data_IF_621584477659
#
_entry.id   IF_621584477659
#
_cell.length_a   1.000
_cell.length_b   1.000
_cell.length_c   1.000
_cell.angle_alpha   90.00
_cell.angle_beta   90.00
_cell.angle_gamma   90.00
#
_symmetry.space_group_name_H-M   'P 1'
#
loop_
_entity.id
_entity.type
_entity.pdbx_description
1 polymer ?
#
# COMPACT_ATOMS: atom_id res chain seq x y z
N UNK A 1 47.42 24.43 -21.19
CA UNK A 1 46.20 25.32 -20.32
C UNK A 1 45.27 25.16 -20.96
N UNK A 2 44.21 24.58 -20.85
CA UNK A 2 42.67 24.07 -21.10
C UNK A 2 41.51 23.44 -20.26
N UNK A 3 41.02 24.32 -19.39
CA UNK A 3 40.11 24.20 -18.24
C UNK A 3 38.56 23.67 -19.58
N UNK A 4 38.86 22.49 -18.74
CA UNK A 4 37.31 21.45 -19.52
C UNK A 4 36.24 22.21 -17.96
N UNK A 5 34.99 23.12 -18.62
CA UNK A 5 34.09 23.07 -17.61
C UNK A 5 32.83 21.83 -18.72
N UNK A 6 32.90 21.26 -17.24
CA UNK A 6 31.91 20.29 -17.07
C UNK A 6 30.63 21.00 -16.70
N UNK A 7 29.82 20.38 -17.85
CA UNK A 7 28.05 21.19 -17.79
C UNK A 7 26.91 19.67 -17.16
N UNK A 8 26.90 20.31 -15.91
CA UNK A 8 25.77 19.44 -15.13
C UNK A 8 24.71 19.57 -16.07
N UNK A 9 23.91 18.68 -16.69
CA UNK A 9 22.78 19.43 -17.17
C UNK A 9 21.57 18.99 -15.95
N UNK A 10 21.14 19.56 -15.75
CA UNK A 10 19.78 19.71 -14.59
C UNK A 10 18.71 19.34 -15.82
N UNK A 11 17.98 18.55 -15.89
CA UNK A 11 16.73 18.17 -16.80
C UNK A 11 15.60 17.98 -15.51
N UNK A 12 15.08 19.40 -15.22
CA UNK A 12 13.65 19.54 -14.72
C UNK A 12 12.78 19.67 -15.61
N UNK A 13 11.70 18.70 -15.19
CA UNK A 13 10.67 18.89 -16.76
C UNK A 13 9.97 19.24 -16.32
N UNK A 14 10.26 20.94 -16.96
CA UNK A 14 9.65 22.27 -17.33
C UNK A 14 9.18 22.31 -18.61
N UNK A 15 8.15 22.20 -18.98
CA UNK A 15 7.34 22.58 -20.44
C UNK A 15 7.36 23.71 -21.06
N UNK A 16 8.42 23.97 -21.49
CA UNK A 16 9.05 25.17 -22.23
C UNK A 16 8.15 25.64 -23.24
N UNK A 17 7.05 27.01 -22.76
CA UNK A 17 6.29 27.64 -24.14
C UNK A 17 7.40 28.44 -24.68
N UNK A 18 7.64 28.05 -26.12
CA UNK A 18 8.20 29.23 -26.95
C UNK A 18 7.88 30.00 -26.85
N UNK A 19 7.82 31.19 -26.48
CA UNK A 19 7.74 32.88 -26.45
C UNK A 19 8.18 32.93 -28.75
N UNK A 20 6.70 32.67 -28.81
CA UNK A 20 6.81 33.79 -30.31
C UNK A 20 6.11 35.30 -30.23
N UNK A 21 6.17 36.22 -30.25
CA UNK A 21 6.13 37.92 -30.18
C UNK A 21 4.82 38.21 -30.78
N UNK A 22 3.71 38.64 -30.26
CA UNK A 22 3.04 39.73 -30.70
C UNK A 22 1.72 39.22 -30.54
N UNK A 23 1.09 40.02 -29.71
CA UNK A 23 -0.73 39.93 -30.29
C UNK A 23 -1.77 39.03 -30.36
N UNK A 24 -1.38 37.81 -29.56
CA UNK A 24 -2.68 36.97 -29.48
C UNK A 24 -2.68 36.18 -28.19
N UNK A 25 -2.64 37.20 -27.21
CA UNK A 25 -2.41 36.53 -25.71
C UNK A 25 -3.29 36.97 -24.77
N UNK A 26 -4.35 37.47 -25.30
CA UNK A 26 -6.01 38.35 -24.75
C UNK A 26 -6.89 37.09 -24.58
N UNK A 27 -6.72 35.96 -25.68
CA UNK A 27 -8.36 35.59 -25.58
C UNK A 27 -7.81 33.92 -24.86
N UNK A 28 -6.85 33.54 -25.13
CA UNK A 28 -6.38 32.11 -24.52
C UNK A 28 -6.58 32.02 -23.17
N UNK A 29 -6.60 32.80 -22.14
CA UNK A 29 -6.73 32.69 -20.76
C UNK A 29 -7.89 32.37 -20.13
N UNK A 30 -9.27 32.18 -20.74
CA UNK A 30 -10.39 31.76 -20.31
C UNK A 30 -11.17 30.25 -20.84
N UNK A 31 -10.02 29.29 -21.40
CA UNK A 31 -10.44 28.47 -21.18
C UNK A 31 -9.08 27.28 -20.80
N UNK A 32 -9.08 27.88 -19.95
CA UNK A 32 -8.03 27.02 -19.11
C UNK A 32 -9.08 26.43 -18.16
N UNK A 33 -10.21 25.44 -18.49
CA UNK A 33 -10.79 24.66 -17.93
C UNK A 33 -9.80 23.64 -16.58
N UNK A 34 -10.45 24.71 -15.56
CA UNK A 34 -9.54 23.62 -14.35
C UNK A 34 -9.36 22.38 -14.88
N UNK A 35 -8.65 21.59 -15.27
CA UNK A 35 -7.95 20.11 -14.79
C UNK A 35 -8.18 20.37 -13.51
N UNK A 36 -8.71 19.80 -12.88
CA UNK A 36 -8.59 19.47 -11.69
C UNK A 36 -7.56 18.42 -11.78
N UNK A 37 -6.64 18.51 -11.32
CA UNK A 37 -5.53 17.23 -10.65
C UNK A 37 -6.24 16.00 -10.07
N UNK A 38 -5.44 14.59 -10.39
CA UNK A 38 -5.59 13.64 -9.99
C UNK A 38 -5.36 13.32 -8.12
N UNK A 39 -6.49 13.63 -7.66
CA UNK A 39 -6.68 12.68 -6.23
C UNK A 39 -6.54 11.43 -6.12
N UNK A 40 -5.96 10.75 -6.65
CA UNK A 40 -5.83 9.44 -6.68
C UNK A 40 -5.37 8.65 -7.74
N UNK A 41 -3.97 7.82 -7.29
CA UNK A 41 -2.88 6.95 -8.75
C UNK A 41 -2.59 5.86 -8.43
N UNK A 42 -2.28 4.95 -9.62
CA UNK A 42 -1.49 3.93 -9.06
C UNK A 42 -0.52 4.19 -9.74
N UNK A 43 0.45 3.21 -8.69
CA UNK A 43 1.75 2.94 -9.23
C UNK A 43 2.34 1.35 -8.99
N UNK A 44 2.75 1.28 -10.57
CA UNK A 44 3.10 -0.41 -10.90
C UNK A 44 4.03 0.11 -12.07
N UNK A 45 5.37 -0.40 -11.32
CA UNK A 45 6.48 0.14 -12.61
C UNK A 45 7.71 -1.01 -12.44
N UNK A 46 8.08 -1.68 -13.34
CA UNK A 46 8.94 -3.09 -13.65
C UNK A 46 10.43 -2.02 -13.59
N UNK A 47 11.30 -2.84 -13.22
CA UNK A 47 12.82 -2.38 -13.18
C UNK A 47 13.29 -3.21 -14.59
N UNK A 48 13.61 -2.18 -15.41
CA UNK A 48 14.07 -2.65 -17.09
C UNK A 48 15.65 -2.29 -17.28
N UNK A 49 15.68 -2.64 -18.37
CA UNK A 49 17.28 -2.50 -18.91
C UNK A 49 17.02 -1.42 -19.78
N UNK A 50 17.95 -0.71 -20.20
CA UNK A 50 18.17 0.70 -21.32
C UNK A 50 17.51 -0.31 -23.05
N UNK A 51 17.01 -1.21 -22.69
CA UNK A 51 16.49 -1.85 -24.18
C UNK A 51 14.64 -1.60 -23.66
N UNK A 52 14.10 -1.35 -22.71
CA UNK A 52 13.02 -1.45 -22.25
C UNK A 52 13.03 0.36 -22.74
N UNK A 53 13.43 1.66 -22.55
CA UNK A 53 13.58 2.54 -22.65
C UNK A 53 12.36 2.91 -23.80
N UNK A 54 12.40 2.40 -24.73
CA UNK A 54 11.14 2.61 -25.65
C UNK A 54 9.56 2.26 -24.85
N UNK A 55 9.36 1.53 -24.25
CA UNK A 55 8.17 1.51 -23.66
C UNK A 55 7.30 2.77 -23.20
N UNK A 56 6.59 3.09 -23.13
CA UNK A 56 5.63 4.36 -22.80
C UNK A 56 5.83 4.65 -21.39
N UNK A 57 5.65 5.85 -20.73
CA UNK A 57 6.08 6.26 -19.29
C UNK A 57 7.65 5.75 -18.99
N UNK A 58 8.43 5.11 -19.59
CA UNK A 58 9.80 4.68 -19.47
C UNK A 58 10.34 5.95 -18.26
N UNK A 59 10.68 5.84 -17.23
CA UNK A 59 11.49 7.10 -16.57
C UNK A 59 12.25 6.68 -15.91
N UNK A 60 13.54 7.38 -15.44
CA UNK A 60 14.71 7.19 -14.65
C UNK A 60 14.29 7.62 -12.93
N UNK A 61 14.35 6.63 -12.14
CA UNK A 61 14.18 6.98 -11.00
C UNK A 61 15.22 6.86 -10.32
N UNK A 62 15.48 7.80 -8.69
CA UNK A 62 16.68 7.56 -8.39
C UNK A 62 16.40 7.24 -6.54
N UNK A 63 17.18 6.38 -6.55
CA UNK A 63 17.21 6.44 -4.54
C UNK A 63 18.50 6.84 -3.73
N UNK A 64 18.63 7.82 -3.59
CA UNK A 64 20.10 8.49 -3.58
C UNK A 64 21.04 8.61 -4.66
N UNK A 65 21.90 8.15 -4.70
CA UNK A 65 23.04 7.93 -5.86
C UNK A 65 22.69 7.47 -6.83
N UNK A 66 21.86 6.23 -6.82
CA UNK A 66 21.21 4.93 -7.46
C UNK A 66 20.38 5.22 -8.28
N UNK A 67 20.92 5.01 -9.85
CA UNK A 67 19.76 5.54 -10.88
C UNK A 67 19.11 3.93 -11.14
N UNK A 68 17.81 4.21 -11.39
CA UNK A 68 16.64 2.95 -11.70
C UNK A 68 16.26 3.57 -13.04
N UNK A 69 16.03 2.73 -14.00
CA UNK A 69 15.36 2.80 -14.78
C UNK A 69 14.07 1.67 -14.72
N UNK A 70 13.11 2.60 -14.81
CA UNK A 70 11.46 1.53 -14.77
C UNK A 70 10.68 2.50 -15.81
N UNK A 71 9.64 1.26 -15.71
CA UNK A 71 8.51 1.72 -17.27
C UNK A 71 6.92 1.44 -16.32
N UNK A 72 5.69 1.65 -16.90
CA UNK A 72 4.97 1.50 -16.11
C UNK A 72 4.32 0.16 -16.44
N UNK A 73 4.03 -1.10 -15.60
CA UNK A 73 2.68 -2.52 -16.03
C UNK A 73 1.79 -1.96 -15.30
N UNK A 74 0.94 -2.83 -16.22
CA UNK A 74 -0.59 -3.01 -15.29
C UNK A 74 -0.56 -4.44 -14.98
N UNK A 75 -0.03 -5.24 -14.98
CA UNK A 75 0.17 -6.91 -14.83
C UNK A 75 1.38 -7.50 -14.15
N UNK A 76 1.84 -8.15 -13.01
CA UNK A 76 2.71 -8.76 -12.90
C UNK A 76 2.88 -10.32 -12.38
N UNK A 77 2.97 -11.47 -12.88
CA UNK A 77 2.81 -12.77 -12.48
C UNK A 77 4.42 -13.39 -12.30
N UNK A 78 4.22 -14.22 -11.43
CA UNK A 78 5.23 -14.97 -11.07
C UNK A 78 4.38 -16.26 -10.69
N UNK A 79 5.17 -17.58 -11.51
CA UNK A 79 5.25 -19.15 -11.58
C UNK A 79 5.74 -19.69 -10.38
N UNK A 80 6.66 -19.22 -8.91
CA UNK A 80 7.64 -19.94 -8.35
C UNK A 80 6.91 -21.16 -7.85
N UNK A 81 6.84 -22.44 -7.77
CA UNK A 81 6.30 -23.44 -6.85
C UNK A 81 6.92 -23.39 -5.38
N UNK A 82 7.92 -22.99 -5.29
CA UNK A 82 8.41 -22.60 -3.92
C UNK A 82 9.36 -21.48 -3.98
N UNK A 83 8.35 -20.59 -3.54
CA UNK A 83 8.95 -18.89 -3.06
C UNK A 83 10.08 -18.87 -2.03
N UNK A 84 10.99 -19.78 -2.42
CA UNK A 84 12.34 -19.52 -1.52
C UNK A 84 12.95 -18.84 -2.03
N UNK A 85 12.75 -16.99 -1.88
CA UNK A 85 14.21 -16.33 -2.31
C UNK A 85 14.95 -16.16 -3.47
N UNK A 86 14.76 -16.62 -4.29
CA UNK A 86 15.43 -16.75 -5.66
C UNK A 86 15.20 -15.91 -6.75
N UNK A 87 14.31 -16.10 -6.81
CA UNK A 87 13.75 -14.79 -8.05
C UNK A 87 13.51 -13.55 -7.30
N UNK A 88 13.83 -12.56 -7.90
CA UNK A 88 14.10 -11.20 -7.55
C UNK A 88 13.15 -10.42 -7.95
N UNK A 89 12.11 -11.15 -7.88
CA UNK A 89 10.58 -10.06 -8.54
C UNK A 89 10.52 -9.35 -7.11
N UNK A 90 10.36 -9.14 -6.25
CA UNK A 90 10.23 -7.83 -4.95
C UNK A 90 11.04 -6.99 -5.54
N UNK A 91 12.29 -7.29 -5.90
CA UNK A 91 13.33 -5.90 -6.40
C UNK A 91 13.40 -5.68 -7.57
N UNK A 92 12.52 -6.61 -8.65
CA UNK A 92 12.40 -6.33 -9.68
C UNK A 92 11.24 -5.34 -10.00
N UNK A 93 10.51 -5.00 -8.92
CA UNK A 93 9.50 -4.26 -9.02
C UNK A 93 9.70 -2.58 -8.17
N UNK A 94 9.66 -1.62 -9.25
CA UNK A 94 9.16 -0.60 -7.70
C UNK A 94 8.42 -0.23 -6.87
N UNK A 95 8.53 -0.07 -5.75
CA UNK A 95 8.02 0.06 -4.31
C UNK A 95 7.99 -0.98 -3.95
N UNK A 96 8.68 -2.40 -4.93
CA UNK A 96 8.62 -3.79 -4.14
C UNK A 96 7.00 -4.36 -4.82
N UNK A 97 6.06 -3.90 -5.40
CA UNK A 97 4.79 -4.37 -5.51
C UNK A 97 4.21 -3.17 -6.08
N UNK A 98 3.06 -3.09 -6.20
CA UNK A 98 1.55 -2.88 -6.68
C UNK A 98 1.46 -1.79 -5.63
N UNK A 99 1.34 -0.37 -5.99
CA UNK A 99 0.78 0.97 -5.35
C UNK A 99 -0.08 1.65 -5.10
N UNK A 100 -1.49 1.88 -4.67
CA UNK A 100 -2.53 2.79 -5.11
C UNK A 100 -1.79 4.19 -3.78
N UNK A 101 -2.56 5.71 -3.71
CA UNK A 101 -1.95 6.83 -3.47
C UNK A 101 -3.32 7.38 -3.80
N UNK A 102 -4.30 7.73 -2.82
CA UNK A 102 -4.80 9.29 -2.35
C UNK A 102 -3.89 10.58 -2.55
N UNK A 103 -3.95 11.97 -2.40
CA UNK A 103 -3.36 12.92 -2.08
C UNK A 103 -3.16 12.63 -0.29
N UNK A 104 -3.53 11.71 0.22
CA UNK A 104 -3.79 11.80 1.83
C UNK A 104 -3.01 10.53 2.64
N UNK A 105 -2.65 9.74 2.02
CA UNK A 105 -2.34 7.87 2.31
C UNK A 105 -1.42 7.49 1.06
N UNK A 106 -0.92 6.55 1.01
CA UNK A 106 -0.46 5.60 0.12
C UNK A 106 0.02 4.18 0.97
N UNK A 107 -0.45 3.28 0.22
CA UNK A 107 -0.15 1.53 0.58
C UNK A 107 0.22 1.24 -0.93
N UNK A 108 1.66 0.69 -0.24
CA UNK A 108 2.63 -0.32 -1.31
C UNK A 108 2.18 -2.03 -0.82
N UNK A 109 1.74 -2.61 -1.75
CA UNK A 109 1.78 -4.38 -1.15
C UNK A 109 2.86 -4.84 -1.83
N UNK A 110 3.88 -5.33 -1.04
CA UNK A 110 4.53 -6.37 -1.38
C UNK A 110 4.52 -7.45 -2.53
N UNK A 111 5.16 -7.43 -3.39
CA UNK A 111 5.79 -8.75 -4.36
C UNK A 111 6.25 -9.99 -4.04
N UNK A 112 5.90 -10.32 -2.33
CA UNK A 112 6.79 -11.73 -2.07
C UNK A 112 5.58 -12.32 -0.73
N UNK A 113 6.07 -13.29 -0.51
CA UNK A 113 5.36 -14.37 0.43
C UNK A 113 4.58 -13.21 1.34
N UNK A 114 5.06 -12.31 2.03
CA UNK A 114 4.66 -11.55 3.00
C UNK A 114 3.33 -11.21 2.62
N UNK A 115 3.31 -10.43 1.39
CA UNK A 115 2.33 -9.93 0.59
C UNK A 115 1.75 -8.87 1.90
N UNK A 116 2.55 -8.08 2.53
CA UNK A 116 2.54 -7.16 3.46
C UNK A 116 2.40 -5.61 2.87
N UNK A 117 1.23 -5.15 3.70
CA UNK A 117 0.79 -3.28 3.12
C UNK A 117 1.67 -2.84 4.35
N UNK A 118 2.28 -1.97 3.11
CA UNK A 118 3.27 -0.85 3.55
C UNK A 118 2.47 0.22 3.72
N UNK A 119 2.33 1.48 4.69
CA UNK A 119 1.75 2.55 4.71
C UNK A 119 3.03 3.31 4.68
N UNK A 120 2.81 4.61 3.11
CA UNK A 120 3.44 5.61 2.87
C UNK A 120 2.92 6.81 3.16
N UNK A 121 3.11 7.81 4.52
CA UNK A 121 2.47 8.63 4.74
C UNK A 121 2.73 9.95 4.02
N UNK A 122 1.56 10.86 3.61
CA UNK A 122 2.35 12.43 2.87
C UNK A 122 2.33 13.75 3.76
N UNK A 123 3.39 14.13 3.64
CA UNK A 123 3.68 15.34 4.39
C UNK A 123 2.89 16.34 4.23
N UNK A 124 2.76 16.75 2.83
CA UNK A 124 0.87 17.60 2.38
C UNK A 124 0.33 16.78 1.02
N UNK A 125 -0.90 17.39 1.18
CA UNK A 125 -1.88 16.94 0.17
C UNK A 125 -1.28 16.29 -1.15
N UNK A 126 -0.33 15.55 -1.96
CA UNK A 126 -0.18 15.63 -3.14
C UNK A 126 0.20 13.56 -3.56
N UNK A 127 0.08 13.63 -4.84
CA UNK A 127 0.29 12.09 -5.19
C UNK A 127 1.93 12.34 -5.22
N UNK A 128 2.37 10.91 -4.89
CA UNK A 128 4.12 11.05 -4.73
C UNK A 128 4.81 9.85 -5.32
N UNK A 129 4.27 8.67 -5.56
CA UNK A 129 4.68 7.17 -5.08
C UNK A 129 5.57 7.17 -6.80
N UNK A 130 5.07 7.93 -8.01
CA UNK A 130 5.12 8.06 -9.41
C UNK A 130 6.64 8.77 -9.32
N UNK A 131 7.38 9.37 -8.15
CA UNK A 131 8.54 10.17 -8.44
C UNK A 131 9.63 9.74 -7.29
N UNK A 132 9.21 9.04 -6.82
CA UNK A 132 9.70 8.28 -5.55
C UNK A 132 10.58 6.74 -5.93
N UNK A 133 11.59 6.15 -5.76
CA UNK A 133 11.89 4.72 -5.91
C UNK A 133 11.32 3.66 -5.35
N UNK A 134 12.10 3.36 -4.75
CA UNK A 134 11.58 2.86 -2.90
C UNK A 134 11.35 3.55 -1.70
N UNK A 135 12.28 4.98 -2.17
CA UNK A 135 12.24 6.04 -0.60
C UNK A 135 12.24 7.10 -1.92
N UNK A 136 11.83 8.23 -1.39
CA UNK A 136 12.18 10.10 -2.00
C UNK A 136 13.90 9.76 -1.26
N UNK A 137 14.24 10.70 -2.21
CA UNK A 137 15.76 11.55 -2.06
C UNK A 137 15.64 12.71 -1.43
N UNK A 138 16.73 13.19 -0.63
CA UNK A 138 16.88 14.13 -0.26
C UNK A 138 16.29 15.68 -0.63
N UNK A 139 16.01 15.51 -2.16
CA UNK A 139 15.87 16.60 -2.98
C UNK A 139 13.73 16.51 -2.94
N UNK A 140 13.13 15.38 -2.90
CA UNK A 140 12.33 15.29 -2.42
C UNK A 140 11.71 15.36 -1.25
N UNK A 141 12.48 15.08 -0.44
CA UNK A 141 12.43 15.45 0.90
C UNK A 141 12.19 16.43 1.04
N UNK A 142 12.91 17.62 0.69
CA UNK A 142 13.60 18.78 0.93
C UNK A 142 11.99 19.92 0.06
N UNK A 143 11.35 19.72 -0.83
CA UNK A 143 10.11 19.86 -1.47
C UNK A 143 9.07 19.30 -0.78
N UNK A 144 9.37 18.29 0.40
CA UNK A 144 8.01 18.21 0.89
C UNK A 144 7.27 16.95 0.38
N UNK A 145 8.03 15.83 0.45
CA UNK A 145 7.44 14.99 -0.18
C UNK A 145 7.06 13.69 1.52
N UNK A 146 6.45 12.85 1.43
CA UNK A 146 6.00 12.17 2.30
C UNK A 146 7.54 10.80 2.54
N UNK A 147 7.21 10.06 3.35
CA UNK A 147 8.01 8.81 3.56
C UNK A 147 7.34 7.28 4.43
N UNK A 148 7.84 6.34 4.33
CA UNK A 148 7.80 5.18 4.86
C UNK A 148 7.96 5.74 6.55
N UNK A 149 6.87 5.04 6.93
CA UNK A 149 6.25 6.02 8.28
C UNK A 149 6.49 4.17 9.29
N UNK A 150 6.63 3.16 8.61
CA UNK A 150 6.18 1.42 9.39
C UNK A 150 6.84 0.48 8.93
N UNK A 151 8.02 0.21 10.25
CA UNK A 151 9.12 -1.33 9.50
C UNK A 151 7.93 -2.54 9.76
N UNK A 152 7.63 -2.39 8.19
CA UNK A 152 6.55 -4.20 8.55
C UNK A 152 6.80 -5.38 8.90
N UNK A 153 8.73 -5.58 8.43
CA UNK A 153 9.27 -6.79 9.20
C UNK A 153 8.39 -7.60 8.42
N UNK A 154 8.51 -9.01 8.99
CA UNK A 154 7.24 -10.42 9.08
C UNK A 154 6.21 -10.21 9.63
N UNK A 155 5.43 -9.18 9.75
CA UNK A 155 4.16 -8.50 11.12
C UNK A 155 3.03 -8.58 9.97
N UNK A 156 1.60 -8.46 10.27
CA UNK A 156 1.02 -8.49 9.69
C UNK A 156 0.60 -6.70 8.75
N UNK A 157 1.67 -6.06 9.50
CA UNK A 157 1.59 -4.56 8.98
C UNK A 157 0.39 -4.10 9.29
N UNK A 158 -0.33 -3.48 8.70
CA UNK A 158 -1.89 -2.89 8.81
C UNK A 158 -2.88 -3.36 7.51
N UNK A 159 -3.82 -4.39 8.28
CA UNK A 159 -4.40 -5.04 7.50
C UNK A 159 -4.19 -6.46 5.66
N UNK A 160 -2.59 -6.33 5.78
CA UNK A 160 -2.12 -7.68 5.45
C UNK A 160 -3.33 -8.66 5.92
N UNK A 161 -3.59 -9.77 4.87
CA UNK A 161 -4.52 -11.23 4.72
C UNK A 161 -2.99 -11.94 5.25
N UNK A 162 -3.34 -12.66 6.24
CA UNK A 162 -2.53 -13.80 6.36
C UNK A 162 -3.74 -14.63 7.04
N UNK A 163 -2.42 -15.78 7.66
CA UNK A 163 -2.88 -16.73 8.09
C UNK A 163 -2.63 -17.33 9.46
N UNK A 164 -3.40 -17.52 10.48
CA UNK A 164 -3.56 -18.42 11.76
C UNK A 164 -3.49 -19.65 12.13
N UNK A 165 -2.30 -19.81 12.15
CA UNK A 165 -2.02 -21.66 12.37
C UNK A 165 -2.29 -22.25 13.81
N UNK A 166 -3.41 -21.27 14.63
CA UNK A 166 -3.17 -21.80 15.83
C UNK A 166 -2.66 -21.19 16.97
N UNK A 167 -1.57 -20.63 16.38
CA UNK A 167 -0.18 -20.66 17.71
C UNK A 167 0.39 -19.26 16.94
N UNK A 168 0.41 -18.87 16.19
CA UNK A 168 1.05 -17.59 15.40
C UNK A 168 0.80 -17.55 14.04
N UNK A 169 0.62 -15.81 13.67
CA UNK A 169 0.59 -15.66 12.09
C UNK A 169 1.56 -16.30 11.22
N UNK A 170 1.55 -16.40 10.24
CA UNK A 170 1.73 -17.08 9.03
C UNK A 170 1.81 -16.03 7.55
N UNK A 171 2.62 -16.14 7.06
CA UNK A 171 2.77 -16.04 5.17
C UNK A 171 1.65 -16.97 4.75
N UNK A 172 1.54 -16.51 3.42
CA UNK A 172 0.43 -16.92 2.68
C UNK A 172 1.23 -17.84 1.99
N UNK A 173 2.37 -19.19 2.02
CA UNK A 173 2.93 -19.86 1.14
C UNK A 173 2.36 -21.20 1.76
N UNK A 174 3.08 -22.31 0.96
CA UNK A 174 3.14 -22.31 0.04
C UNK A 174 2.29 -22.05 -1.51
N UNK A 175 2.78 -21.36 -2.63
CA UNK A 175 1.59 -20.97 -3.64
C UNK A 175 2.54 -21.59 -5.17
N UNK A 176 1.69 -21.67 -5.66
CA UNK A 176 1.61 -22.35 -7.34
C UNK A 176 1.97 -20.84 -7.99
N UNK A 177 1.10 -19.63 -7.78
CA UNK A 177 1.70 -18.47 -8.73
C UNK A 177 1.08 -17.35 -7.89
N UNK A 178 1.69 -16.56 -7.66
CA UNK A 178 1.30 -15.37 -7.56
C UNK A 178 1.49 -13.78 -8.38
N UNK A 179 0.19 -12.85 -8.46
CA UNK A 179 -0.03 -12.23 -9.39
C UNK A 179 -0.41 -10.57 -8.65
N UNK A 180 0.15 -9.69 -9.46
CA UNK A 180 -0.37 -8.01 -9.02
C UNK A 180 -0.95 -7.49 -10.51
N UNK A 181 -1.88 -6.81 -10.17
CA UNK A 181 -2.60 -6.16 -11.27
C UNK A 181 -3.43 -4.95 -11.36
N UNK A 182 -3.29 -3.99 -11.60
CA UNK A 182 -4.46 -2.57 -11.49
C UNK A 182 -5.84 -3.04 -12.18
N UNK A 183 -6.61 -3.21 -11.75
CA UNK A 183 -7.97 -3.55 -11.95
C UNK A 183 -9.23 -2.41 -12.56
N UNK A 184 -8.79 -1.14 -11.89
CA UNK A 184 -9.35 0.20 -12.22
C UNK A 184 -8.25 1.23 -11.69
N UNK A 185 -8.17 2.41 -12.51
CA UNK A 185 -7.87 3.58 -12.28
C UNK A 185 -8.33 4.65 -13.03
N UNK A 186 -9.77 5.15 -11.82
CA UNK A 186 -10.47 6.56 -12.32
C UNK A 186 -10.11 7.58 -11.64
N UNK A 187 -10.86 8.62 -12.09
CA UNK A 187 -10.25 9.91 -11.35
C UNK A 187 -10.07 10.25 -9.70
N UNK A 188 -11.45 9.15 -8.91
CA UNK A 188 -12.00 9.17 -8.09
C UNK A 188 -11.88 7.95 -7.25
N UNK A 189 -11.69 7.05 -8.00
CA UNK A 189 -11.01 5.66 -7.20
C UNK A 189 -10.18 4.91 -8.34
N UNK A 190 -9.24 4.07 -7.02
CA UNK A 190 -8.50 3.29 -8.06
C UNK A 190 -9.21 1.85 -7.15
N UNK A 191 -8.77 0.42 -8.15
CA UNK A 191 -8.37 -0.80 -7.42
C UNK A 191 -7.27 -1.42 -8.34
N UNK A 192 -6.56 -1.98 -7.13
CA UNK A 192 -5.67 -3.46 -7.67
C UNK A 192 -5.78 -4.07 -6.68
N UNK A 193 -5.18 -5.45 -7.46
CA UNK A 193 -5.41 -6.81 -7.01
C UNK A 193 -4.44 -7.48 -6.48
N UNK A 194 -4.29 -8.15 -5.78
CA UNK A 194 -3.31 -9.18 -5.65
C UNK A 194 -4.03 -10.60 -5.51
N UNK A 195 -3.66 -11.42 -7.02
CA UNK A 195 -4.10 -12.76 -6.53
C UNK A 195 -3.16 -14.20 -6.02
N UNK A 196 -3.62 -14.86 -5.49
CA UNK A 196 -2.85 -16.21 -5.32
C UNK A 196 -3.54 -17.36 -6.02
N UNK A 197 -2.65 -18.49 -6.45
CA UNK A 197 -3.30 -19.57 -6.90
C UNK A 197 -2.15 -20.52 -6.16
N UNK A 198 -3.61 -21.73 -6.04
CA UNK A 198 -3.34 -23.15 -5.69
C UNK A 198 -1.91 -22.95 -4.07
N UNK A 199 -2.68 -22.29 -3.02
CA UNK A 199 -2.28 -22.10 -1.76
C UNK A 199 -2.73 -23.39 -1.31
N UNK A 200 -1.51 -24.18 -0.66
CA UNK A 200 -1.58 -25.61 -0.20
C UNK A 200 -1.86 -24.91 1.39
N UNK A 201 -3.02 -25.37 1.83
CA UNK A 201 -3.69 -24.70 3.35
C UNK A 201 -4.36 -25.34 4.32
N UNK A 202 -4.29 -25.85 5.46
CA UNK A 202 -5.62 -26.88 6.42
C UNK A 202 -6.09 -28.11 5.27
N UNK A 203 -4.84 -28.65 4.63
CA UNK A 203 -5.05 -29.95 3.45
C UNK A 203 -6.00 -29.97 1.99
N UNK A 204 -6.12 -28.27 2.23
CA UNK A 204 -6.61 -27.71 0.78
C UNK A 204 -6.13 -27.49 -0.36
N UNK A 205 -6.35 -26.93 -1.29
CA UNK A 205 -5.34 -26.20 -2.35
C UNK A 205 -6.63 -25.06 -2.82
N UNK A 206 -6.66 -23.81 -2.46
CA UNK A 206 -7.04 -22.92 -2.24
C UNK A 206 -6.83 -21.53 -3.29
N UNK A 207 -7.32 -21.23 -4.14
CA UNK A 207 -6.87 -19.55 -4.90
C UNK A 207 -7.73 -18.83 -4.07
N UNK A 208 -7.04 -17.52 -4.10
CA UNK A 208 -7.46 -16.42 -2.91
C UNK A 208 -7.25 -15.32 -4.00
N UNK A 209 -7.94 -14.01 -3.87
CA UNK A 209 -7.58 -12.68 -4.48
C UNK A 209 -8.27 -11.61 -3.51
N UNK A 210 -7.45 -10.93 -3.20
CA UNK A 210 -7.84 -8.92 -2.68
C UNK A 210 -7.72 -8.39 -3.53
N UNK A 211 -8.99 -7.66 -3.62
CA UNK A 211 -9.26 -6.41 -3.77
C UNK A 211 -9.06 -4.83 -3.25
N UNK A 212 -7.95 -4.11 -3.32
CA UNK A 212 -7.85 -3.24 -2.69
C UNK A 212 -7.75 -1.49 -3.37
N UNK A 213 -9.29 -1.31 -2.40
CA UNK A 213 -9.72 -0.21 -3.08
C UNK A 213 -9.61 1.35 -2.27
N UNK A 214 -9.29 2.27 -3.14
CA UNK A 214 -8.84 3.65 -2.49
C UNK A 214 -10.15 4.24 -3.15
N UNK A 215 -10.07 5.35 -2.44
CA UNK A 215 -11.24 7.04 -2.93
C UNK A 215 -9.80 7.95 -2.67
N UNK A 216 -10.25 9.04 -3.72
CA UNK A 216 -9.88 10.53 -3.72
C UNK A 216 -10.34 11.07 -2.33
N UNK A 217 -9.43 11.74 -1.47
CA UNK A 217 -9.70 12.58 -0.35
C UNK A 217 -10.04 11.47 0.68
N UNK A 218 -9.42 10.15 0.67
CA UNK A 218 -9.84 9.25 1.83
C UNK A 218 -7.97 8.54 2.17
N UNK A 219 -7.83 8.82 3.29
CA UNK A 219 -6.97 7.82 4.24
C UNK A 219 -6.85 6.42 3.93
N UNK A 220 -8.36 5.79 4.04
CA UNK A 220 -8.41 4.73 4.59
C UNK A 220 -8.60 3.78 3.06
N UNK A 221 -8.52 2.57 3.28
CA UNK A 221 -8.76 1.77 2.05
C UNK A 221 -9.84 0.28 2.19
N UNK A 222 -10.32 0.15 1.52
CA UNK A 222 -11.30 -1.05 1.31
C UNK A 222 -10.55 -2.20 0.81
N UNK A 223 -10.72 -3.38 1.75
CA UNK A 223 -10.07 -4.64 1.21
C UNK A 223 -11.25 -5.66 1.03
N UNK A 224 -11.01 -6.19 0.04
CA UNK A 224 -12.05 -7.27 -0.36
C UNK A 224 -11.63 -8.36 -0.76
N UNK A 225 -11.67 -10.28 -0.20
CA UNK A 225 -11.22 -10.97 -0.04
C UNK A 225 -11.89 -11.69 -0.71
N UNK A 226 -11.82 -12.64 -1.55
CA UNK A 226 -12.17 -13.52 -2.43
C UNK A 226 -11.59 -15.47 -2.09
N UNK A 227 -12.56 -16.18 -1.73
CA UNK A 227 -11.14 -17.77 -1.79
C UNK A 227 -12.29 -18.44 -2.56
N UNK A 228 -11.62 -19.34 -2.82
CA UNK A 228 -12.08 -20.95 -3.81
C UNK A 228 -12.88 -22.03 -2.94
N UNK A 229 -12.46 -21.93 -1.28
CA UNK A 229 -12.91 -22.66 -0.45
C UNK A 229 -12.94 -21.62 0.83
N UNK A 230 -13.67 -22.30 2.01
CA UNK A 230 -13.72 -21.73 3.56
C UNK A 230 -12.12 -22.01 4.14
N UNK A 231 -11.73 -21.10 4.71
CA UNK A 231 -10.81 -21.13 5.75
C UNK A 231 -11.17 -21.14 7.16
N UNK A 232 -10.73 -21.72 8.51
CA UNK A 232 -10.89 -21.34 9.59
C UNK A 232 -9.70 -20.51 10.51
N UNK A 233 -8.98 -20.14 9.77
CA UNK A 233 -7.45 -19.49 10.09
C UNK A 233 -6.76 -18.42 9.44
N UNK A 234 -7.67 -17.64 8.29
CA UNK A 234 -7.89 -16.25 7.70
C UNK A 234 -7.73 -15.39 8.53
N UNK A 235 -6.68 -14.65 8.62
CA UNK A 235 -6.53 -13.24 9.58
C UNK A 235 -5.88 -11.75 9.01
N UNK A 236 -6.85 -10.72 9.63
CA UNK A 236 -6.26 -9.52 9.05
C UNK A 236 -5.66 -9.26 10.54
N UNK A 237 -5.26 -7.80 10.63
CA UNK A 237 -5.37 -7.17 11.97
C UNK A 237 -4.00 -6.24 11.75
N UNK A 238 -3.76 -5.41 12.92
CA UNK A 238 -2.37 -4.42 12.94
C UNK A 238 -1.63 -4.96 13.80
N UNK A 239 -0.33 -4.81 13.49
CA UNK A 239 1.09 -5.10 13.97
C UNK A 239 1.44 -4.00 15.45
N UNK A 240 1.74 -5.02 16.41
CA UNK A 240 2.08 -4.54 17.42
C UNK A 240 3.74 -2.99 17.36
N UNK A 241 3.60 -2.28 17.71
CA UNK A 241 4.84 -0.83 17.61
C UNK A 241 4.85 -0.67 19.20
N UNK A 242 6.86 -1.15 19.15
CA UNK A 242 7.65 -1.63 17.92
C UNK A 242 7.47 -3.26 17.79
N UNK A 243 7.63 -3.59 16.60
CA UNK A 243 7.20 -4.84 16.46
C UNK A 243 8.55 -5.80 17.15
N UNK A 244 9.66 -5.67 17.75
CA UNK A 244 10.13 -6.00 18.28
C UNK A 244 10.77 -5.50 19.59
N UNK A 245 10.19 -6.14 20.79
CA UNK A 245 10.08 -6.39 22.30
C UNK A 245 11.02 -5.04 23.32
N UNK A 246 11.03 -3.78 22.58
CA UNK A 246 11.84 -2.56 23.33
C UNK A 246 10.53 -2.02 23.80
N UNK A 247 10.99 -1.52 24.96
CA UNK A 247 10.04 -0.55 25.87
C UNK A 247 9.83 0.54 25.57
N UNK A 248 9.33 0.77 24.08
CA UNK A 248 8.43 1.56 23.86
C UNK A 248 6.65 1.60 23.68
N UNK A 249 6.83 2.31 24.19
CA UNK A 249 4.71 2.54 24.53
C UNK A 249 4.39 2.05 23.24
N UNK A 250 3.72 1.49 23.18
CA UNK A 250 2.63 0.90 22.32
C UNK A 250 1.57 0.77 23.07
N UNK A 251 0.33 1.52 22.78
CA UNK A 251 -1.02 1.36 22.68
C UNK A 251 -2.33 0.61 21.77
N UNK A 252 -2.31 -0.28 22.50
CA UNK A 252 -3.65 -1.18 21.60
C UNK A 252 -4.84 -1.53 21.92
N UNK A 253 -5.64 -1.17 20.88
CA UNK A 253 -7.09 -1.22 21.44
C UNK A 253 -7.87 -2.09 20.21
N UNK A 254 -8.71 -2.76 21.02
CA UNK A 254 -10.04 -3.58 20.55
C UNK A 254 -11.24 -3.23 21.23
N UNK A 255 -11.46 -2.60 20.05
CA UNK A 255 -13.37 -1.83 20.27
C UNK A 255 -14.45 -2.48 19.41
N UNK A 256 -15.29 -3.48 20.17
CA UNK A 256 -16.48 -3.92 19.96
C UNK A 256 -17.25 -2.70 19.64
N UNK A 257 -17.61 -2.63 18.49
CA UNK A 257 -18.95 -1.81 18.18
C UNK A 257 -20.26 -1.90 17.46
N UNK A 258 -21.31 -1.59 17.49
CA UNK A 258 -22.32 -2.05 16.87
C UNK A 258 -22.02 -2.48 15.76
N UNK A 259 -21.15 -2.07 14.78
CA UNK A 259 -21.37 -2.28 13.52
C UNK A 259 -20.00 -3.35 13.05
N UNK A 260 -19.28 -3.73 13.93
CA UNK A 260 -18.22 -4.40 13.68
C UNK A 260 -16.66 -4.11 15.33
N UNK A 261 -16.31 -4.52 14.63
CA UNK A 261 -14.59 -4.74 15.25
C UNK A 261 -13.63 -3.69 15.21
N UNK A 262 -13.06 -2.77 16.06
CA UNK A 262 -12.05 -1.80 15.45
C UNK A 262 -10.96 -2.85 16.17
N UNK A 263 -9.94 -2.76 15.48
CA UNK A 263 -8.34 -3.42 16.36
C UNK A 263 -7.49 -1.99 15.60
N UNK A 264 -6.84 -1.23 16.42
CA UNK A 264 -5.79 -0.66 16.26
C UNK A 264 -4.24 -0.62 17.54
N UNK A 265 -3.61 -0.10 16.91
CA UNK A 265 -2.23 0.26 17.56
C UNK A 265 -1.65 1.82 17.26
N UNK A 266 -0.80 2.29 18.33
CA UNK A 266 -0.51 3.53 18.53
C UNK A 266 0.57 3.40 18.56
N UNK A 267 2.24 3.32 18.46
CA UNK A 267 3.16 3.81 19.19
C UNK A 267 4.80 4.64 18.38
N UNK A 268 5.52 4.25 18.31
CA UNK A 268 6.67 5.09 17.97
C UNK A 268 8.19 4.17 17.55
N UNK A 269 8.45 4.09 16.64
CA UNK A 269 9.53 2.84 16.20
C UNK A 269 10.10 3.66 15.05
N UNK A 270 11.63 3.19 14.37
CA UNK A 270 12.00 3.88 13.31
C UNK A 270 11.40 3.00 12.19
N UNK A 271 10.69 3.75 11.26
CA UNK A 271 9.93 3.27 10.09
C UNK A 271 10.96 1.83 9.34
N UNK A 272 12.31 2.03 9.10
CA UNK A 272 13.36 1.31 8.60
C UNK A 272 14.41 0.88 9.84
N UNK A 273 15.32 -0.56 9.17
CA UNK A 273 16.83 -0.71 10.08
C UNK A 273 17.45 0.40 10.39
N UNK A 274 17.72 1.36 9.30
CA UNK A 274 18.73 2.13 9.69
C UNK A 274 18.40 3.86 10.73
N UNK A 275 18.54 2.88 12.17
CA UNK A 275 18.69 3.96 12.93
C UNK A 275 19.90 5.06 13.14
N UNK A 276 20.69 5.22 12.08
CA UNK A 276 21.42 6.19 12.16
C UNK A 276 20.89 7.56 10.96
N UNK A 277 20.63 7.09 10.11
CA UNK A 277 19.85 7.73 9.14
C UNK A 277 18.54 8.04 9.24
N UNK A 278 17.54 7.74 9.96
CA UNK A 278 16.04 7.46 10.18
C UNK A 278 15.27 8.03 11.47
N UNK A 279 14.85 9.14 11.76
CA UNK A 279 14.40 9.12 12.92
C UNK A 279 12.98 8.12 13.22
N UNK A 280 12.79 8.69 14.61
CA UNK A 280 11.46 7.24 15.08
C UNK A 280 10.49 8.22 14.15
N UNK A 281 9.35 7.48 13.81
CA UNK A 281 7.84 7.93 13.59
C UNK A 281 6.98 7.59 14.59
N UNK A 282 6.49 8.33 15.19
CA UNK A 282 5.19 7.74 15.50
C UNK A 282 3.22 7.89 14.67
N UNK A 283 3.23 6.26 14.92
CA UNK A 283 2.38 6.00 13.65
C UNK A 283 1.09 5.28 14.08
N UNK A 284 -0.07 5.64 14.13
CA UNK A 284 -1.38 5.11 14.18
C UNK A 284 -1.56 4.12 12.91
N UNK A 285 -2.07 2.87 13.43
CA UNK A 285 -2.96 1.71 12.24
C UNK A 285 -4.08 1.05 13.04
N UNK A 286 -5.12 1.16 12.28
CA UNK A 286 -6.27 0.22 12.30
C UNK A 286 -7.11 -0.46 11.55
N UNK A 287 -7.20 -1.06 11.51
CA UNK A 287 -8.38 -2.42 10.75
C UNK A 287 -9.70 -2.23 11.75
N UNK A 288 -11.01 -2.07 10.53
CA UNK A 288 -12.38 -2.17 11.00
C UNK A 288 -13.07 -3.53 10.42
N UNK A 289 -13.24 -4.36 11.03
CA UNK A 289 -14.17 -5.71 10.53
C UNK A 289 -15.31 -5.28 10.72
N UNK A 290 -16.16 -5.44 9.59
CA UNK A 290 -17.69 -5.25 9.76
C UNK A 290 -18.44 -6.89 10.04
N UNK A 291 -18.88 -6.50 10.89
CA UNK A 291 -19.81 -7.68 12.44
C UNK A 291 -19.95 -8.78 11.76
N UNK A 292 -20.27 -9.02 10.20
CA UNK A 292 -20.51 -10.30 9.44
C UNK A 292 -19.21 -11.10 9.56
N UNK A 293 -18.27 -10.39 9.21
CA UNK A 293 -16.90 -10.95 8.66
C UNK A 293 -16.01 -10.67 10.14
N UNK A 294 -16.37 -10.53 11.31
CA UNK A 294 -15.62 -10.26 12.77
C UNK A 294 -15.91 -11.82 13.20
N UNK A 295 -14.27 -12.91 13.16
CA UNK A 295 -14.43 -13.56 13.71
C UNK A 295 -13.50 -13.48 14.89
N UNK A 296 -12.72 -14.62 16.15
CA UNK A 296 -12.05 -14.83 17.28
C UNK A 296 -11.31 -13.29 16.82
N UNK A 297 -10.71 -12.75 18.23
CA UNK A 297 -9.82 -12.10 18.18
C UNK A 297 -8.57 -12.59 18.84
N UNK A 298 -7.50 -12.60 18.07
CA UNK A 298 -6.37 -14.08 18.68
C UNK A 298 -4.66 -12.50 18.35
N UNK A 299 -3.61 -13.20 19.06
CA UNK A 299 -2.65 -12.54 19.05
C UNK A 299 -1.48 -13.35 19.32
N UNK A 300 -0.08 -12.75 18.36
CA UNK A 300 1.04 -13.54 19.25
C UNK A 300 2.04 -12.20 19.08
N UNK A 301 3.36 -12.60 19.39
CA UNK A 301 4.47 -11.49 19.55
C UNK A 301 4.59 -9.96 19.18
N UNK A 302 3.93 -10.35 18.14
CA UNK A 302 4.15 -8.68 17.15
C UNK A 302 2.85 -8.58 16.35
N UNK A 303 1.57 -8.96 16.63
CA UNK A 303 0.42 -8.95 15.85
C UNK A 303 -1.10 -9.05 16.51
N UNK A 304 -1.90 -7.70 16.55
CA UNK A 304 -2.70 -8.01 16.58
C UNK A 304 -4.08 -8.51 16.00
N UNK A 305 -4.72 -9.72 16.02
CA UNK A 305 -5.62 -10.63 14.94
C UNK A 305 -7.20 -10.28 15.26
N UNK A 306 -7.87 -10.32 13.64
CA UNK A 306 -8.54 -10.78 14.12
C UNK A 306 -9.27 -12.01 12.38
N UNK A 307 -9.42 -13.02 13.13
CA UNK A 307 -10.13 -14.22 11.97
C UNK A 307 -10.89 -13.67 11.44
N UNK A 308 -11.20 -14.18 10.21
CA UNK A 308 -12.05 -13.30 9.29
C UNK A 308 -13.24 -14.62 9.10
N UNK A 309 -14.57 -14.58 9.50
CA UNK A 309 -15.54 -15.36 8.56
C UNK A 309 -15.85 -15.17 7.33
N UNK A 310 -15.50 -16.04 6.69
CA UNK A 310 -16.09 -15.62 5.15
C UNK A 310 -17.12 -16.14 4.88
N UNK A 311 -18.24 -15.33 4.39
CA UNK A 311 -19.56 -15.43 3.70
C UNK A 311 -19.59 -16.15 2.45
N UNK A 312 -20.52 -17.05 2.08
CA UNK A 312 -20.55 -17.83 0.74
C UNK A 312 -21.54 -16.45 -0.17
N UNK A 313 -20.45 -16.46 -1.23
CA UNK A 313 -21.38 -16.01 -2.46
C UNK A 313 -21.24 -16.59 -3.96
N UNK A 314 -22.29 -16.43 -4.42
CA UNK A 314 -22.47 -16.54 -5.74
C UNK A 314 -21.86 -15.47 -6.99
N UNK A 315 -20.95 -16.51 -7.24
CA UNK A 315 -20.28 -15.62 -8.54
C UNK A 315 -20.99 -15.38 -9.55
N UNK A 316 -21.77 -14.55 -9.81
CA UNK A 316 -21.89 -14.71 -11.74
C UNK A 316 -20.79 -14.91 -12.59
N UNK A 317 -20.20 -15.61 -12.94
CA UNK A 317 -19.23 -15.73 -14.08
C UNK A 317 -19.92 -16.04 -15.32
N UNK A 318 -19.30 -15.63 -16.03
CA UNK A 318 -19.46 -15.19 -17.48
C UNK A 318 -19.43 -16.83 -18.51
N UNK A 319 -19.30 -17.65 -17.25
CA UNK A 319 -19.48 -18.80 -18.00
C UNK A 319 -20.47 -19.88 -17.28
N UNK A 320 -20.67 -20.68 -17.97
CA UNK A 320 -22.05 -21.31 -17.06
C UNK A 320 -21.72 -22.52 -15.69
N UNK A 321 -20.62 -22.27 -14.77
CA UNK A 321 -20.15 -22.78 -14.19
C UNK A 321 -20.11 -21.84 -12.85
N UNK A 322 -21.34 -22.03 -11.80
CA UNK A 322 -21.43 -21.10 -11.09
C UNK A 322 -20.29 -21.40 -10.08
N UNK A 323 -19.48 -21.47 -9.96
CA UNK A 323 -18.63 -21.00 -9.01
C UNK A 323 -18.74 -20.34 -7.51
N UNK A 324 -19.03 -21.20 -6.27
CA UNK A 324 -19.28 -20.98 -4.80
C UNK A 324 -17.84 -19.98 -4.62
N UNK A 325 -17.54 -19.01 -4.09
CA UNK A 325 -16.78 -18.13 -3.77
C UNK A 325 -16.52 -17.58 -2.38
N UNK A 326 -15.99 -17.72 -1.44
CA UNK A 326 -15.98 -16.97 -0.29
C UNK A 326 -15.54 -15.77 -0.19
N UNK A 327 -16.50 -14.58 0.52
CA UNK A 327 -15.87 -13.55 0.61
C UNK A 327 -16.04 -12.92 1.80
N UNK A 328 -15.21 -11.78 2.26
CA UNK A 328 -14.96 -11.04 3.13
C UNK A 328 -14.60 -9.76 3.02
N UNK A 329 -15.03 -8.62 3.65
CA UNK A 329 -14.20 -7.51 2.99
C UNK A 329 -13.77 -6.91 4.95
N UNK A 330 -13.19 -5.78 4.98
CA UNK A 330 -12.42 -4.92 5.86
C UNK A 330 -12.11 -3.73 5.52
N UNK A 331 -12.01 -2.74 6.17
CA UNK A 331 -11.70 -0.96 5.80
C UNK A 331 -10.04 -0.91 6.76
N UNK A 332 -8.75 -0.01 6.47
CA UNK A 332 -7.70 -0.34 6.84
C UNK A 332 -7.53 1.35 6.84
N UNK A 333 -6.69 1.99 7.71
CA UNK A 333 -6.41 3.24 8.02
C UNK A 333 -5.75 3.76 8.86
N UNK A 334 -4.41 4.30 8.39
CA UNK A 334 -2.88 5.10 9.06
C UNK A 334 -3.17 6.44 9.63
N UNK A 335 -1.83 6.85 10.15
CA UNK A 335 -1.96 8.10 10.17
C UNK A 335 -0.29 8.10 10.40
N UNK A 336 0.49 9.21 10.23
CA UNK A 336 2.22 9.36 10.29
C UNK A 336 1.98 10.77 11.57
N UNK A 337 1.97 10.55 13.02
CA UNK A 337 1.63 11.66 13.27
C UNK A 337 2.68 12.70 13.57
N UNK A 338 4.14 12.42 13.32
CA UNK A 338 5.17 13.03 13.61
C UNK A 338 5.96 13.19 11.59
N UNK A 339 5.25 12.63 10.93
CA UNK A 339 5.56 13.34 9.23
C UNK A 339 4.60 13.74 8.69
N UNK A 340 3.44 13.93 8.97
CA UNK A 340 2.18 14.55 8.93
C UNK A 340 2.51 16.30 8.86
N UNK A 341 2.20 17.33 8.43
CA UNK A 341 1.73 18.88 8.45
C UNK A 341 0.71 18.52 9.40
N UNK A 342 -0.28 18.57 9.28
CA UNK A 342 -1.46 18.11 10.00
C UNK A 342 -2.22 16.70 9.71
N UNK A 343 -1.69 16.13 10.53
CA UNK A 343 -2.32 14.74 11.37
C UNK A 343 -3.65 14.74 11.71
N UNK A 344 -4.09 13.60 11.36
CA UNK A 344 -5.51 13.59 11.66
C UNK A 344 -5.85 13.59 13.80
N UNK A 345 -4.84 12.56 14.19
CA UNK A 345 -4.31 12.77 15.57
C UNK A 345 -2.85 12.56 15.75
N UNK A 346 -2.34 13.38 16.88
CA UNK A 346 -0.87 13.48 17.39
C UNK A 346 -0.36 13.00 18.41
N UNK A 347 -2.09 12.21 19.40
CA UNK A 347 -1.66 10.99 20.62
C UNK A 347 -2.46 10.06 20.19
N UNK A 348 -2.64 8.91 20.79
CA UNK A 348 -3.30 7.54 21.01
C UNK A 348 -4.75 7.89 21.52
N UNK A 349 -5.07 8.92 22.48
CA UNK A 349 -6.58 9.49 22.63
C UNK A 349 -7.05 9.91 21.66
N UNK A 350 -6.62 10.87 20.91
CA UNK A 350 -7.33 11.55 19.48
C UNK A 350 -6.88 10.22 18.38
N UNK A 351 -6.39 9.53 18.23
CA UNK A 351 -6.13 8.22 17.11
C UNK A 351 -7.78 7.49 17.57
N UNK A 352 -8.15 6.95 19.12
CA UNK A 352 -8.58 5.96 19.16
C UNK A 352 -10.22 6.89 19.25
N UNK A 353 -10.54 8.07 19.54
CA UNK A 353 -11.39 9.15 19.33
C UNK A 353 -12.03 9.43 17.84
N UNK A 354 -10.59 9.74 16.76
CA UNK A 354 -11.15 9.46 15.28
C UNK A 354 -12.00 8.32 14.85
N UNK A 355 -10.88 7.45 15.12
CA UNK A 355 -11.18 5.79 14.71
C UNK A 355 -12.73 5.85 14.90
N UNK A 356 -13.37 5.90 15.89
CA UNK A 356 -14.74 5.58 16.48
C UNK A 356 -15.69 6.55 15.47
N UNK A 357 -15.35 7.00 15.32
CA UNK A 357 -15.66 8.07 14.19
C UNK A 357 -15.98 7.32 12.92
N UNK A 358 -14.86 7.32 12.40
CA UNK A 358 -13.95 6.80 11.28
C UNK A 358 -14.93 5.28 10.96
N UNK A 359 -15.01 4.17 11.72
CA UNK A 359 -15.81 3.44 11.60
C UNK A 359 -17.20 3.37 11.68
N UNK A 360 -18.07 4.00 12.59
CA UNK A 360 -19.31 4.98 12.31
C UNK A 360 -19.74 4.72 11.03
N UNK A 361 -19.04 5.48 10.40
CA UNK A 361 -19.00 5.70 9.14
C UNK A 361 -19.18 5.27 7.85
N UNK A 362 -18.30 4.23 8.32
CA UNK A 362 -18.09 2.65 7.00
C UNK A 362 -19.35 1.58 6.65
N UNK A 363 -19.70 1.42 5.72
CA UNK A 363 -20.53 1.02 5.00
C UNK A 363 -20.14 -0.63 4.37
#
# INVERSE_FOLDING_TARGET
MSRSIDLIVKRSCSVTVLQRSGLIAALAAVMCGCISQPHIATSFWKIGTPADSVRPGYAVLCEGTKMRHCYPITEWTDTMPNYVGKGDTYHSLHHHGVAVESELMAYRIYFDKKQTIDPYCKKKPQLELAQSYWYPNDSLLTEGYGDDILRVSGTVGVGSVKYWNGKKMVHIEPVAERSERIVSAKKDQATIEVAIKGWEVESKVVDMSTHYTMQAGHRDMRCDVFLSDTLSGLCTGVQFIPAKGQNLQSSISNIQLENGVLLASWGTDWPVNDSVKYAKETVGLAVFIPKEYAGALVHDKSNNLCLLNLTGTESAGHTAKRSKMCHAHFYLTCVGATKENHPVATNATEWFAYLRRWAKNLR
#
